data_IF_982730066910
#
_entry.id   IF_982730066910
#
_cell.length_a   1.000
_cell.length_b   1.000
_cell.length_c   1.000
_cell.angle_alpha   90.00
_cell.angle_beta   90.00
_cell.angle_gamma   90.00
#
_symmetry.space_group_name_H-M   'P 1'
#
loop_
_entity.id
_entity.type
_entity.pdbx_description
1 polymer ?
#
# COMPACT_ATOMS: atom_id res chain seq x y z
N UNK A 1 -18.57 11.11 -32.29
CA UNK A 1 -18.46 9.87 -31.11
C UNK A 1 -17.31 9.70 -30.13
N UNK A 2 -17.67 10.38 -28.95
CA UNK A 2 -16.76 10.51 -27.77
C UNK A 2 -15.96 9.10 -27.29
N UNK A 3 -15.14 9.35 -27.22
CA UNK A 3 -14.18 8.16 -27.23
C UNK A 3 -13.66 8.02 -25.49
N UNK A 4 -14.88 7.41 -24.64
CA UNK A 4 -14.56 7.11 -23.61
C UNK A 4 -13.10 6.89 -22.89
N UNK A 5 -12.38 8.30 -22.73
CA UNK A 5 -11.18 7.88 -21.63
C UNK A 5 -11.89 8.21 -20.83
N UNK A 6 -11.00 6.74 -19.97
CA UNK A 6 -10.41 7.04 -18.07
C UNK A 6 -10.61 7.98 -17.94
N UNK A 7 -11.25 8.83 -16.49
CA UNK A 7 -10.88 10.02 -15.90
C UNK A 7 -9.78 9.67 -15.05
N UNK A 8 -8.28 9.50 -15.73
CA UNK A 8 -6.83 10.02 -15.39
C UNK A 8 -6.58 10.36 -14.19
N UNK A 9 -7.08 11.34 -13.68
CA UNK A 9 -6.86 11.74 -12.39
C UNK A 9 -7.48 10.99 -11.05
N UNK A 10 -8.62 10.07 -11.41
CA UNK A 10 -9.60 9.48 -10.50
C UNK A 10 -8.69 7.91 -10.71
N UNK A 11 -7.95 7.50 -11.78
CA UNK A 11 -7.33 6.06 -12.15
C UNK A 11 -5.73 6.51 -10.98
N UNK A 12 -5.17 7.79 -11.28
CA UNK A 12 -4.10 7.51 -10.29
C UNK A 12 -4.40 7.79 -9.11
N UNK A 13 -5.20 8.68 -8.57
CA UNK A 13 -5.91 8.28 -7.17
C UNK A 13 -6.00 6.90 -7.03
N UNK A 14 -6.68 6.25 -7.80
CA UNK A 14 -6.88 4.63 -6.99
C UNK A 14 -5.57 3.71 -7.43
N UNK A 15 -4.41 4.45 -8.06
CA UNK A 15 -3.23 3.54 -8.42
C UNK A 15 -2.59 3.72 -6.88
N UNK A 16 -2.38 5.36 -7.00
CA UNK A 16 -1.46 5.59 -5.53
C UNK A 16 -2.07 4.79 -4.10
N UNK A 17 -3.65 4.63 -4.20
CA UNK A 17 -4.53 4.10 -3.17
C UNK A 17 -4.40 2.17 -2.75
N UNK A 18 -4.51 2.00 -3.91
CA UNK A 18 -3.57 0.43 -4.14
C UNK A 18 -2.00 0.52 -3.69
N UNK A 19 -0.93 0.76 -4.29
CA UNK A 19 -0.02 1.07 -3.97
C UNK A 19 0.32 0.46 -2.23
N UNK A 20 -0.23 1.95 -1.80
CA UNK A 20 -0.33 2.12 -0.02
C UNK A 20 -0.99 0.64 0.40
N UNK A 21 -2.21 0.60 -0.07
CA UNK A 21 -2.75 -0.07 0.93
C UNK A 21 -2.84 -1.78 0.74
N UNK A 22 -2.71 -1.82 -0.56
CA UNK A 22 -2.39 -3.41 -1.22
C UNK A 22 -1.58 -4.10 -1.43
N UNK A 23 -0.62 -4.78 -0.61
CA UNK A 23 0.75 -5.55 -0.56
C UNK A 23 0.16 -6.63 -1.84
N UNK A 24 1.09 -6.80 -2.76
CA UNK A 24 1.52 -7.43 -3.74
C UNK A 24 1.01 -7.39 -5.11
N UNK A 25 0.02 -5.99 -5.13
CA UNK A 25 -0.77 -5.75 -6.28
C UNK A 25 0.26 -4.81 -7.56
N UNK A 26 0.34 -5.47 -8.95
CA UNK A 26 0.65 -4.56 -9.50
C UNK A 26 0.46 -3.69 -10.65
N UNK A 27 0.10 -2.83 -11.41
CA UNK A 27 -0.39 -2.49 -12.95
C UNK A 27 0.05 -3.35 -13.34
N UNK A 28 -1.22 -3.78 -14.78
CA UNK A 28 -0.33 -4.67 -16.26
C UNK A 28 -0.57 -4.12 -17.25
N UNK A 29 0.88 -3.96 -17.75
CA UNK A 29 1.43 -3.06 -19.12
C UNK A 29 1.19 -1.67 -18.85
N UNK A 30 1.29 -0.72 -19.40
CA UNK A 30 1.49 0.85 -19.48
C UNK A 30 0.18 1.72 -19.32
N UNK A 31 -0.63 0.29 -18.99
CA UNK A 31 -2.33 1.20 -18.93
C UNK A 31 -2.51 0.65 -16.90
N UNK A 32 -2.99 2.01 -16.79
CA UNK A 32 -3.49 1.72 -15.06
C UNK A 32 -4.38 1.51 -14.83
N UNK A 33 -4.90 0.46 -15.99
CA UNK A 33 -6.79 -0.20 -15.58
C UNK A 33 -6.99 -1.31 -15.63
N UNK A 34 -6.10 -1.84 -15.18
CA UNK A 34 -5.70 -3.58 -15.21
C UNK A 34 -4.51 -3.63 -14.08
N UNK A 35 -4.88 -4.62 -13.34
CA UNK A 35 -3.82 -4.72 -12.15
C UNK A 35 -3.87 -6.33 -11.76
N UNK A 36 -2.79 -6.72 -11.54
CA UNK A 36 -2.53 -8.02 -10.91
C UNK A 36 -1.90 -8.25 -9.51
N UNK A 37 -2.95 -9.16 -8.45
CA UNK A 37 -1.97 -9.22 -7.34
C UNK A 37 -2.19 -10.92 -6.78
N UNK A 38 -1.64 -11.31 -5.91
CA UNK A 38 -1.79 -12.39 -5.14
C UNK A 38 -1.89 -11.84 -4.03
N UNK A 39 -3.10 -12.75 -3.21
CA UNK A 39 -3.39 -12.81 -1.73
C UNK A 39 -3.32 -14.10 -0.83
N UNK A 40 -2.92 -13.77 0.42
CA UNK A 40 -2.40 -15.39 0.93
C UNK A 40 -4.13 -15.49 1.88
N UNK A 41 -4.98 -16.66 1.55
CA UNK A 41 -5.68 -16.81 1.92
C UNK A 41 -5.54 -18.69 2.83
N UNK A 42 -6.22 -18.43 4.01
CA UNK A 42 -6.77 -19.87 4.63
C UNK A 42 -7.39 -20.43 3.40
N UNK A 43 -7.26 -21.99 3.43
CA UNK A 43 -8.08 -23.11 3.06
C UNK A 43 -8.20 -23.90 3.96
N UNK A 44 -9.31 -25.36 3.21
CA UNK A 44 -9.03 -26.07 4.52
C UNK A 44 -8.01 -26.73 4.71
N UNK A 45 -7.12 -26.49 3.08
CA UNK A 45 -5.75 -27.87 3.14
C UNK A 45 -4.13 -26.91 3.32
N UNK A 46 -4.53 -25.62 4.10
CA UNK A 46 -3.59 -24.85 4.64
C UNK A 46 -3.57 -23.35 4.07
N UNK A 47 -2.10 -22.95 4.07
CA UNK A 47 -2.02 -21.02 3.12
C UNK A 47 -1.57 -21.63 1.68
N UNK A 48 -2.58 -21.07 0.96
CA UNK A 48 -2.41 -20.74 -0.23
C UNK A 48 -2.73 -19.42 -0.81
N UNK A 49 -1.77 -19.20 -1.63
CA UNK A 49 -1.77 -17.95 -2.21
C UNK A 49 -2.40 -18.08 -3.96
N UNK A 50 -3.37 -16.89 -4.04
CA UNK A 50 -4.35 -16.59 -4.78
C UNK A 50 -4.42 -15.44 -5.92
N UNK A 51 -4.03 -15.84 -7.16
CA UNK A 51 -3.79 -15.30 -8.30
C UNK A 51 -5.01 -14.48 -8.44
N UNK A 52 -5.01 -12.91 -8.32
CA UNK A 52 -6.19 -11.78 -8.75
C UNK A 52 -5.79 -11.11 -9.70
N UNK A 53 -6.56 -10.72 -10.73
CA UNK A 53 -6.89 -9.41 -11.54
C UNK A 53 -7.94 -8.57 -11.16
N UNK A 54 -7.78 -7.15 -11.07
CA UNK A 54 -8.70 -6.17 -11.08
C UNK A 54 -8.90 -5.57 -12.12
N UNK A 55 -9.92 -5.30 -12.68
CA UNK A 55 -10.39 -4.29 -13.90
C UNK A 55 -10.71 -3.22 -13.59
N UNK A 56 -10.48 -2.20 -13.57
CA UNK A 56 -10.64 -1.13 -14.17
C UNK A 56 -12.17 -0.35 -15.51
N UNK A 57 -13.06 -0.15 -14.99
CA UNK A 57 -13.61 -0.08 -16.25
C UNK A 57 -13.49 1.40 -16.74
N UNK A 58 -14.05 1.55 -18.30
CA UNK A 58 -13.34 2.94 -18.49
C UNK A 58 -14.16 4.07 -17.94
N UNK A 59 -15.54 4.05 -17.06
CA UNK A 59 -16.32 5.15 -16.34
C UNK A 59 -16.47 5.16 -15.28
N UNK A 60 -15.16 4.60 -14.45
CA UNK A 60 -14.99 4.47 -13.38
C UNK A 60 -14.83 6.21 -12.92
N UNK A 61 -15.14 6.77 -11.69
CA UNK A 61 -15.75 5.92 -10.33
C UNK A 61 -17.63 5.52 -10.46
N UNK A 62 -18.15 5.65 -11.62
CA UNK A 62 -19.67 5.47 -12.23
C UNK A 62 -19.55 4.13 -12.14
N UNK A 63 -19.07 3.26 -12.75
CA UNK A 63 -18.98 1.55 -12.47
C UNK A 63 -18.10 1.17 -11.99
N UNK A 64 -18.60 -0.16 -11.44
CA UNK A 64 -17.25 -0.53 -10.28
C UNK A 64 -16.23 -1.54 -10.53
N UNK A 65 -15.50 -1.70 -9.56
CA UNK A 65 -14.55 -2.39 -10.58
C UNK A 65 -14.63 -3.97 -10.81
N UNK A 66 -13.59 -4.42 -11.44
CA UNK A 66 -14.38 -6.11 -11.65
C UNK A 66 -12.88 -6.79 -11.15
N UNK A 67 -13.19 -8.03 -9.81
CA UNK A 67 -12.32 -8.72 -9.80
C UNK A 67 -12.57 -10.25 -10.14
N UNK A 68 -11.41 -10.63 -10.88
CA UNK A 68 -11.16 -11.66 -10.95
C UNK A 68 -10.14 -12.53 -10.63
N UNK A 69 -10.59 -14.25 -10.10
CA UNK A 69 -9.26 -15.18 -10.13
C UNK A 69 -9.07 -15.61 -10.96
N UNK A 70 -7.81 -16.25 -11.21
CA UNK A 70 -7.13 -16.83 -12.18
C UNK A 70 -7.02 -18.41 -11.69
N UNK A 71 -7.10 -18.76 -10.51
CA UNK A 71 -6.96 -19.97 -10.21
C UNK A 71 -8.55 -20.69 -10.35
N UNK A 72 -8.06 -21.71 -11.23
CA UNK A 72 -9.60 -22.37 -12.08
C UNK A 72 -9.88 -23.56 -10.81
N UNK A 73 -9.10 -23.77 -10.11
CA UNK A 73 -9.48 -24.98 -9.42
C UNK A 73 -10.32 -24.94 -7.78
N UNK A 74 -10.14 -23.15 -7.89
CA UNK A 74 -10.85 -22.53 -6.36
C UNK A 74 -12.18 -22.66 -6.48
N UNK A 75 -13.23 -23.24 -5.83
CA UNK A 75 -14.67 -22.93 -5.42
C UNK A 75 -14.86 -22.22 -4.24
N UNK A 76 -15.62 -21.27 -4.43
CA UNK A 76 -16.06 -20.27 -3.59
C UNK A 76 -17.45 -20.08 -3.44
N UNK A 77 -18.89 -19.66 -2.75
CA UNK A 77 -20.10 -19.32 -3.54
C UNK A 77 -20.46 -17.95 -3.76
N UNK A 78 -19.48 -17.30 -3.92
CA UNK A 78 -19.02 -15.74 -4.39
C UNK A 78 -18.55 -15.80 -5.91
N UNK A 79 -18.00 -17.12 -6.26
CA UNK A 79 -16.95 -17.32 -7.33
C UNK A 79 -17.87 -17.51 -8.70
N UNK A 80 -17.93 -16.70 -9.47
CA UNK A 80 -18.77 -17.51 -10.74
C UNK A 80 -17.43 -18.14 -12.07
N UNK A 81 -18.74 -18.81 -12.68
CA UNK A 81 -17.73 -19.58 -13.78
C UNK A 81 -16.43 -19.45 -14.54
N UNK A 82 -16.73 -18.08 -14.67
CA UNK A 82 -15.63 -17.29 -15.49
C UNK A 82 -14.67 -16.09 -14.68
N UNK A 83 -14.57 -17.20 -13.34
CA UNK A 83 -13.71 -16.75 -12.03
C UNK A 83 -14.07 -14.80 -11.40
N UNK A 84 -15.26 -14.43 -12.45
CA UNK A 84 -15.61 -12.91 -11.53
C UNK A 84 -16.33 -13.30 -10.20
N UNK A 85 -15.51 -12.53 -8.89
CA UNK A 85 -16.16 -12.22 -7.47
C UNK A 85 -17.01 -11.81 -7.51
N UNK A 86 -18.20 -12.47 -7.32
CA UNK A 86 -19.01 -11.54 -6.85
C UNK A 86 -19.10 -10.65 -5.11
N UNK A 87 -18.90 -9.23 -4.89
CA UNK A 87 -18.91 -8.85 -3.69
C UNK A 87 -19.83 -7.69 -3.84
N UNK A 88 -20.49 -7.72 -2.43
CA UNK A 88 -21.82 -6.88 -1.90
C UNK A 88 -21.68 -5.73 -2.33
N UNK A 89 -20.43 -5.07 -2.30
CA UNK A 89 -19.72 -3.88 -2.56
C UNK A 89 -19.61 -3.34 -4.15
N UNK A 90 -19.45 -4.41 -5.17
CA UNK A 90 -19.54 -4.17 -6.38
C UNK A 90 -20.89 -4.09 -6.99
N UNK A 91 -22.02 -4.87 -5.86
CA UNK A 91 -22.90 -5.23 -6.51
C UNK A 91 -24.14 -3.99 -6.27
N UNK A 92 -23.89 -3.50 -4.67
CA UNK A 92 -24.29 -1.92 -4.17
C UNK A 92 -23.31 -0.92 -4.75
N UNK A 93 -22.42 -0.27 -5.70
CA UNK A 93 -21.69 0.12 -6.01
C UNK A 93 -21.93 1.27 -5.39
N UNK A 94 -21.37 2.60 -4.78
CA UNK A 94 -20.84 3.85 -4.39
C UNK A 94 -19.82 4.25 -5.23
N UNK A 95 -19.85 5.57 -5.99
CA UNK A 95 -18.70 6.05 -6.72
C UNK A 95 -17.94 6.93 -5.43
N UNK A 96 -18.19 6.57 -4.44
CA UNK A 96 -17.28 7.29 -3.05
C UNK A 96 -16.78 6.08 -2.79
N UNK A 97 -16.64 5.10 -2.85
CA UNK A 97 -15.53 3.94 -2.46
C UNK A 97 -14.21 3.04 -3.10
N UNK A 98 -13.51 3.10 -3.05
CA UNK A 98 -12.04 2.99 -3.59
C UNK A 98 -12.07 1.70 -3.65
N UNK A 99 -10.71 1.43 -4.81
CA UNK A 99 -10.89 0.11 -5.53
C UNK A 99 -9.57 -0.69 -4.38
N UNK A 100 -9.25 -0.05 -3.76
CA UNK A 100 -8.45 -0.94 -2.53
C UNK A 100 -9.62 -1.54 -1.34
N UNK A 101 -10.28 -0.99 -1.24
CA UNK A 101 -11.27 -1.35 -0.27
C UNK A 101 -12.04 -2.39 -0.93
N UNK A 102 -12.17 -2.57 -2.34
CA UNK A 102 -12.58 -3.70 -2.75
C UNK A 102 -11.73 -5.17 -2.54
N UNK A 103 -10.51 -4.95 -2.44
CA UNK A 103 -9.43 -5.85 -2.57
C UNK A 103 -9.41 -6.42 -0.67
N UNK A 104 -10.15 -5.57 0.32
CA UNK A 104 -10.05 -5.95 1.23
C UNK A 104 -11.40 -6.50 1.94
N UNK A 105 -12.52 -6.00 0.94
CA UNK A 105 -13.59 -6.87 1.41
C UNK A 105 -13.79 -7.93 0.62
N UNK A 106 -12.74 -8.53 -0.52
CA UNK A 106 -12.28 -9.81 -0.83
C UNK A 106 -11.89 -10.75 0.17
N UNK A 107 -10.47 -10.19 1.07
CA UNK A 107 -9.85 -10.49 1.89
C UNK A 107 -10.58 -10.90 3.19
N UNK A 108 -11.47 -10.15 3.58
CA UNK A 108 -12.17 -10.60 4.23
C UNK A 108 -13.96 -11.17 3.63
N UNK A 109 -14.02 -11.57 2.81
CA UNK A 109 -15.03 -12.97 1.92
C UNK A 109 -14.04 -14.46 2.78
N UNK A 110 -13.25 -14.15 2.11
CA UNK A 110 -12.26 -15.48 2.12
C UNK A 110 -11.80 -15.65 3.57
N UNK A 111 -11.83 -14.44 4.69
CA UNK A 111 -11.50 -15.32 6.07
C UNK A 111 -13.21 -15.70 6.29
N UNK A 112 -13.94 -15.09 6.21
CA UNK A 112 -15.54 -15.73 6.22
C UNK A 112 -15.69 -16.85 6.01
N UNK A 113 -15.21 -16.67 4.66
CA UNK A 113 -15.86 -18.59 4.02
C UNK A 113 -14.56 -18.58 3.43
N UNK A 114 -13.89 -19.54 3.42
CA UNK A 114 -12.36 -20.34 3.17
C UNK A 114 -12.80 -20.97 1.71
N UNK A 115 -11.63 -20.37 0.84
CA UNK A 115 -12.31 -21.14 -0.61
C UNK A 115 -12.09 -22.66 -0.50
N UNK A 116 -12.71 -23.08 -1.24
CA UNK A 116 -12.61 -24.72 -1.20
C UNK A 116 -12.08 -24.80 -2.56
N UNK A 117 -10.24 -25.43 -2.52
CA UNK A 117 -9.52 -26.10 -3.65
C UNK A 117 -9.79 -27.34 -3.84
N UNK A 118 -10.34 -27.63 -5.07
CA UNK A 118 -10.22 -29.13 -5.31
C UNK A 118 -8.83 -29.33 -5.61
N UNK A 119 -8.08 -30.56 -4.57
CA UNK A 119 -7.14 -30.41 -4.66
C UNK A 119 -6.91 -31.85 -6.06
N UNK A 120 -6.43 -31.44 -7.20
CA UNK A 120 -6.13 -32.89 -7.86
C UNK A 120 -4.97 -33.54 -6.97
N UNK A 121 -5.42 -34.87 -6.65
CA UNK A 121 -4.56 -35.84 -5.69
C UNK A 121 -2.90 -34.87 -6.14
N UNK A 122 -2.28 -34.76 -5.17
CA UNK A 122 -1.22 -34.32 -4.97
C UNK A 122 -0.62 -35.41 -5.45
N UNK A 123 0.06 -35.18 -6.23
CA UNK A 123 1.35 -36.26 -6.66
C UNK A 123 2.33 -36.65 -5.71
N UNK A 124 1.80 -37.60 -4.35
CA UNK A 124 2.95 -37.98 -3.93
C UNK A 124 4.04 -37.90 -4.24
N UNK A 125 5.22 -36.97 -4.45
CA UNK A 125 6.97 -37.64 -4.29
C UNK A 125 7.02 -38.08 -3.58
N UNK A 126 6.88 -39.89 -3.82
CA UNK A 126 6.96 -40.74 -2.75
C UNK A 126 8.60 -40.59 -2.33
N UNK A 127 8.39 -40.53 -0.81
CA UNK A 127 9.60 -40.50 -0.18
C UNK A 127 10.08 -41.81 0.08
N UNK A 128 10.79 -42.23 -1.13
CA UNK A 128 11.24 -43.76 -0.89
C UNK A 128 12.91 -43.04 -0.27
N UNK A 129 12.96 -43.58 0.84
CA UNK A 129 14.34 -43.76 1.39
C UNK A 129 15.61 -44.14 0.48
N UNK A 130 16.34 -43.08 0.34
CA UNK A 130 17.46 -42.96 0.21
C UNK A 130 18.72 -44.22 0.94
N UNK A 131 18.37 -45.47 0.64
CA UNK A 131 19.96 -46.21 1.05
C UNK A 131 20.86 -45.67 -0.20
N UNK A 132 22.21 -45.47 0.09
CA UNK A 132 23.59 -44.64 -0.54
C UNK A 132 23.58 -46.02 -1.32
N UNK A 133 23.88 -45.96 -3.11
CA UNK A 133 24.99 -45.91 -3.42
C UNK A 133 24.89 -45.14 -4.88
N UNK A 134 26.13 -44.18 -5.31
CA UNK A 134 26.77 -44.25 -6.47
C UNK A 134 26.22 -44.31 -7.69
N UNK A 135 26.97 -42.66 -8.42
CA UNK A 135 27.49 -42.88 -10.26
C UNK A 135 25.88 -42.95 -10.78
N UNK A 136 25.87 -42.40 -12.16
CA UNK A 136 26.52 -41.82 -13.09
C UNK A 136 25.35 -40.72 -13.61
N UNK A 137 25.92 -39.81 -14.77
CA UNK A 137 25.18 -39.20 -15.45
C UNK A 137 24.18 -39.46 -16.42
N UNK A 138 22.80 -38.72 -16.38
CA UNK A 138 22.57 -38.27 -17.43
C UNK A 138 21.57 -36.86 -17.00
N UNK A 139 21.81 -35.53 -17.52
CA UNK A 139 20.98 -34.28 -17.55
C UNK A 139 19.74 -34.09 -18.35
N UNK A 140 18.58 -34.35 -17.13
CA UNK A 140 17.69 -34.25 -18.14
C UNK A 140 17.49 -31.96 -18.28
N UNK A 141 16.55 -31.63 -18.82
CA UNK A 141 16.93 -30.27 -19.37
C UNK A 141 16.43 -29.49 -17.91
N UNK A 142 15.49 -29.85 -17.51
CA UNK A 142 14.72 -29.10 -16.34
C UNK A 142 16.03 -28.95 -15.26
N UNK A 143 17.12 -29.76 -15.33
CA UNK A 143 18.32 -30.14 -14.44
C UNK A 143 19.84 -28.34 -14.59
N UNK A 144 19.10 -28.49 -15.97
CA UNK A 144 20.19 -27.12 -16.85
C UNK A 144 19.69 -25.52 -16.26
N UNK A 145 18.30 -25.95 -16.55
CA UNK A 145 17.46 -24.72 -16.22
C UNK A 145 17.10 -24.20 -14.56
N UNK A 146 17.15 -24.80 -13.83
CA UNK A 146 17.67 -24.77 -12.70
C UNK A 146 18.97 -24.01 -12.13
N UNK A 147 19.80 -24.82 -12.34
CA UNK A 147 21.30 -23.85 -12.07
C UNK A 147 21.36 -22.56 -13.03
N UNK A 148 21.08 -22.40 -13.87
CA UNK A 148 20.61 -21.19 -14.37
C UNK A 148 20.14 -20.07 -13.84
N UNK A 149 18.95 -20.80 -13.49
CA UNK A 149 18.20 -19.88 -12.30
C UNK A 149 18.96 -19.67 -11.38
N UNK A 150 19.34 -20.79 -10.72
CA UNK A 150 20.22 -20.34 -9.39
C UNK A 150 21.34 -19.47 -9.29
N UNK A 151 21.93 -19.26 -10.84
CA UNK A 151 23.00 -18.85 -11.11
C UNK A 151 22.64 -16.97 -11.23
N UNK A 152 21.28 -16.48 -11.81
CA UNK A 152 20.64 -14.96 -11.89
C UNK A 152 19.89 -14.96 -10.52
N UNK A 153 19.46 -16.06 -9.40
CA UNK A 153 19.30 -15.45 -8.34
C UNK A 153 20.30 -15.20 -7.43
N UNK A 154 21.80 -16.18 -7.66
CA UNK A 154 23.00 -15.18 -6.97
C UNK A 154 23.32 -14.13 -7.17
N UNK A 155 22.96 -13.87 -9.02
CA UNK A 155 23.68 -12.62 -9.23
C UNK A 155 23.08 -11.53 -8.82
N UNK A 156 21.59 -11.80 -8.66
CA UNK A 156 20.47 -10.79 -8.25
C UNK A 156 21.07 -10.42 -6.33
N UNK A 157 20.85 -11.52 -5.93
CA UNK A 157 21.70 -11.62 -3.93
C UNK A 157 22.94 -10.72 -4.11
N UNK A 158 23.66 -10.75 -5.09
CA UNK A 158 24.63 -9.83 -4.99
C UNK A 158 24.25 -8.19 -5.12
N UNK A 159 23.79 -8.04 -5.99
CA UNK A 159 23.47 -6.79 -6.43
C UNK A 159 22.52 -6.12 -5.28
N UNK A 160 21.37 -6.80 -4.92
CA UNK A 160 20.81 -6.63 -3.77
C UNK A 160 21.93 -5.81 -2.51
N UNK A 161 22.82 -6.92 -2.34
CA UNK A 161 23.75 -6.56 -1.21
C UNK A 161 24.83 -5.47 -1.32
N UNK A 162 24.90 -4.78 -2.62
CA UNK A 162 26.19 -3.46 -3.03
C UNK A 162 24.61 -2.38 -3.41
N UNK A 163 23.53 -2.99 -3.13
CA UNK A 163 22.66 -1.57 -3.39
C UNK A 163 22.26 -1.04 -2.09
N UNK A 164 22.00 -2.30 -1.26
CA UNK A 164 21.98 -1.99 0.18
C UNK A 164 23.40 -1.14 1.34
N UNK A 165 24.43 -1.32 0.63
CA UNK A 165 25.58 -1.09 1.40
C UNK A 165 25.62 0.58 0.84
N UNK A 166 25.02 0.75 -0.32
CA UNK A 166 25.07 1.71 -0.95
C UNK A 166 23.68 3.37 -0.49
N UNK A 167 22.92 2.21 -0.07
CA UNK A 167 21.86 2.98 0.62
C UNK A 167 21.94 3.15 2.63
N UNK A 168 22.86 2.57 2.64
CA UNK A 168 23.64 2.76 4.07
C UNK A 168 24.68 4.05 4.18
N UNK A 169 25.23 3.82 3.08
CA UNK A 169 26.36 5.41 2.80
C UNK A 169 25.40 6.61 2.94
N UNK A 170 24.68 6.53 2.13
CA UNK A 170 23.35 8.24 1.59
C UNK A 170 22.99 8.04 2.89
N UNK A 171 22.18 7.44 3.52
CA UNK A 171 21.81 7.34 4.81
C UNK A 171 22.95 8.22 6.11
N UNK A 172 23.97 7.60 5.76
CA UNK A 172 24.93 8.26 6.76
C UNK A 172 25.38 9.86 6.60
N UNK A 173 25.15 9.91 5.27
CA UNK A 173 25.98 11.03 4.87
C UNK A 173 24.75 12.07 5.01
N UNK A 174 23.22 11.47 4.47
CA UNK A 174 22.27 12.38 5.15
C UNK A 174 22.03 12.53 6.54
N UNK A 175 22.33 12.08 7.53
CA UNK A 175 22.04 11.66 9.07
C UNK A 175 23.34 12.80 9.88
N UNK A 176 24.63 13.09 8.58
CA UNK A 176 25.62 14.09 9.05
C UNK A 176 25.38 15.33 8.80
N UNK A 177 24.35 15.61 7.94
CA UNK A 177 24.71 16.78 6.49
C UNK A 177 23.21 17.10 8.17
N UNK A 178 22.53 16.40 8.03
CA UNK A 178 21.14 16.94 9.25
C UNK A 178 21.76 17.72 10.74
N UNK A 179 22.82 17.23 11.03
CA UNK A 179 23.22 17.28 12.59
C UNK A 179 24.08 18.80 12.34
N UNK A 180 24.18 18.87 11.52
CA UNK A 180 25.12 20.50 10.59
C UNK A 180 24.47 21.29 10.48
N UNK A 181 23.18 21.23 10.30
CA UNK A 181 21.98 22.18 9.70
C UNK A 181 21.38 22.49 11.11
N UNK A 182 21.17 21.89 12.75
CA UNK A 182 20.80 21.45 13.62
C UNK A 182 21.46 22.69 14.68
N UNK A 183 22.84 22.34 14.74
CA UNK A 183 23.76 23.61 15.52
C UNK A 183 23.49 24.94 14.87
N UNK A 184 23.22 24.70 13.85
CA UNK A 184 23.01 26.78 13.47
C UNK A 184 21.70 27.38 14.08
N UNK A 185 21.29 26.34 14.42
CA UNK A 185 19.24 26.80 15.06
C UNK A 185 18.79 27.23 16.35
N UNK A 186 20.46 26.56 17.08
CA UNK A 186 20.47 27.44 18.69
C UNK A 186 20.84 28.84 19.19
N UNK A 187 21.03 29.72 17.64
CA UNK A 187 21.11 30.96 17.47
C UNK A 187 19.54 31.86 17.27
N UNK A 188 18.47 31.23 17.79
CA UNK A 188 17.08 32.09 17.84
C UNK A 188 16.81 33.50 18.41
N UNK A 189 17.95 33.93 19.07
CA UNK A 189 17.75 35.34 19.79
C UNK A 189 18.03 36.07 19.00
N UNK A 190 18.42 36.56 17.63
CA UNK A 190 18.74 37.27 16.78
C UNK A 190 17.73 37.83 15.87
N UNK A 191 16.76 36.56 15.67
CA UNK A 191 15.45 37.27 14.82
C UNK A 191 14.10 37.66 15.39
N UNK A 192 14.22 37.57 16.81
CA UNK A 192 12.96 37.82 17.21
C UNK A 192 13.03 39.63 17.35
N UNK A 193 11.94 40.37 17.01
CA UNK A 193 11.96 41.45 17.33
C UNK A 193 12.26 41.58 18.60
N UNK A 194 12.97 43.00 19.09
CA UNK A 194 13.53 43.99 20.53
C UNK A 194 11.67 44.31 21.05
N UNK A 195 10.78 44.33 20.37
CA UNK A 195 9.26 44.83 20.68
C UNK A 195 8.65 43.85 21.43
N UNK A 196 8.31 43.77 22.67
CA UNK A 196 7.59 42.41 23.35
C UNK A 196 6.49 42.32 22.76
N UNK A 197 5.22 43.19 21.72
CA UNK A 197 4.00 43.33 21.79
C UNK A 197 4.36 42.56 20.14
N UNK A 198 5.56 42.67 19.21
CA UNK A 198 5.60 42.43 18.05
C UNK A 198 6.08 40.77 18.13
N UNK A 199 7.00 40.56 18.84
CA UNK A 199 7.52 39.19 19.34
C UNK A 199 6.61 38.56 19.62
N UNK A 200 5.01 38.82 20.76
CA UNK A 200 3.79 38.28 20.91
C UNK A 200 3.38 38.15 19.76
N UNK A 201 3.06 38.80 18.76
CA UNK A 201 1.97 38.68 17.83
C UNK A 201 2.98 37.81 16.74
N UNK A 202 4.48 37.45 16.39
CA UNK A 202 4.70 36.95 15.63
C UNK A 202 4.82 35.30 16.11
N UNK A 203 5.12 35.34 17.38
CA UNK A 203 5.28 33.45 18.07
C UNK A 203 3.52 33.31 18.21
N UNK A 204 2.46 33.58 18.46
CA UNK A 204 1.28 33.49 18.22
C UNK A 204 0.64 32.96 16.65
N UNK A 205 1.40 34.00 15.03
CA UNK A 205 1.22 33.51 14.20
C UNK A 205 1.60 32.51 14.17
N UNK A 206 3.35 32.18 14.70
CA UNK A 206 4.27 30.57 14.46
C UNK A 206 3.11 29.53 14.44
N UNK A 207 2.81 29.47 16.00
CA UNK A 207 1.76 28.87 16.60
C UNK A 207 0.77 28.36 15.76
N UNK A 208 -0.16 29.33 15.40
CA UNK A 208 -1.23 29.44 14.16
C UNK A 208 -1.51 28.26 12.94
N UNK A 209 -0.32 28.62 12.22
CA UNK A 209 0.40 27.92 11.33
C UNK A 209 1.02 26.60 11.71
N UNK A 210 1.78 26.17 12.83
CA UNK A 210 1.92 24.71 13.01
C UNK A 210 0.59 23.67 13.26
N UNK A 211 -0.33 24.72 13.99
CA UNK A 211 -1.47 24.12 13.84
C UNK A 211 -2.21 23.69 13.16
N UNK A 212 -2.17 24.88 12.05
CA UNK A 212 -2.63 24.54 10.87
C UNK A 212 -1.87 23.55 10.17
N UNK A 213 -0.92 23.45 10.22
CA UNK A 213 -0.05 22.71 9.23
C UNK A 213 -0.50 21.00 10.05
N UNK A 214 -0.48 21.03 11.04
CA UNK A 214 -1.02 19.65 12.47
C UNK A 214 -2.44 19.25 11.50
N UNK A 215 -3.77 20.15 11.20
CA UNK A 215 -4.86 19.87 11.09
C UNK A 215 -4.62 19.13 9.77
N UNK A 216 -4.02 19.66 8.93
CA UNK A 216 -3.82 19.08 7.11
C UNK A 216 -3.41 17.91 7.60
N UNK A 217 -2.36 17.66 8.30
CA UNK A 217 -1.48 16.22 8.46
C UNK A 217 -2.51 15.20 9.18
N UNK A 218 -3.30 15.55 10.11
CA UNK A 218 -4.11 15.13 10.68
C UNK A 218 -5.29 14.12 9.56
N UNK A 219 -5.77 15.30 9.22
CA UNK A 219 -6.41 15.07 7.64
C UNK A 219 -6.14 14.38 6.52
N UNK A 220 -5.09 14.77 5.98
CA UNK A 220 -4.05 13.77 5.21
C UNK A 220 -4.11 12.00 6.06
N UNK A 221 -3.77 12.07 7.54
CA UNK A 221 -3.69 10.80 7.99
C UNK A 221 -5.02 9.85 7.89
N UNK A 222 -6.34 10.56 8.46
CA UNK A 222 -7.70 9.94 8.57
C UNK A 222 -7.89 9.39 7.31
N UNK A 223 -8.19 10.40 5.91
CA UNK A 223 -8.00 9.78 4.84
C UNK A 223 -7.41 8.62 4.25
N UNK A 224 -6.18 8.89 4.68
CA UNK A 224 -4.84 7.54 4.16
C UNK A 224 -5.62 6.74 5.37
N UNK A 225 -6.58 6.16 6.53
CA UNK A 225 -6.61 5.84 7.50
C UNK A 225 -6.16 5.04 7.93
N UNK A 226 -5.05 5.74 8.41
CA UNK A 226 -3.40 5.31 9.16
C UNK A 226 -4.32 5.63 10.78
N UNK A 227 -5.29 6.41 10.87
CA UNK A 227 -6.14 6.69 12.19
C UNK A 227 -7.19 6.16 12.33
N UNK A 228 -7.83 5.86 13.29
CA UNK A 228 -9.32 5.91 14.09
C UNK A 228 -10.27 6.71 13.62
N UNK A 229 -11.73 7.23 13.15
CA UNK A 229 -12.52 8.00 13.36
C UNK A 229 -12.90 8.71 14.91
N UNK A 230 -12.74 8.01 15.68
CA UNK A 230 -12.48 8.47 17.45
C UNK A 230 -11.75 9.20 17.62
N UNK A 231 -10.19 8.87 17.18
CA UNK A 231 -8.88 9.52 17.61
C UNK A 231 -8.73 10.79 16.56
N UNK A 232 -8.84 10.85 15.42
CA UNK A 232 -9.13 12.10 14.80
C UNK A 232 -10.17 12.47 15.04
N UNK A 233 -11.73 12.35 15.29
CA UNK A 233 -12.35 13.16 16.39
C UNK A 233 -12.42 13.90 17.54
N UNK A 234 -10.76 13.49 18.65
CA UNK A 234 -10.79 13.99 19.57
C UNK A 234 -9.56 14.44 18.90
N UNK A 235 -8.48 14.19 17.93
CA UNK A 235 -7.41 15.35 18.06
C UNK A 235 -7.72 16.40 17.13
N UNK A 236 -8.72 16.36 16.14
CA UNK A 236 -9.45 17.09 15.54
C UNK A 236 -9.93 18.46 16.15
N UNK A 237 -11.05 18.45 17.59
CA UNK A 237 -11.81 18.85 18.17
C UNK A 237 -10.32 19.60 19.05
N UNK A 238 -9.56 19.16 19.17
CA UNK A 238 -8.22 19.36 20.41
C UNK A 238 -7.36 20.55 19.54
N UNK A 239 -7.05 20.23 18.17
CA UNK A 239 -6.13 21.25 17.27
C UNK A 239 -7.11 22.30 17.14
N UNK A 240 -8.52 22.15 16.24
CA UNK A 240 -9.08 23.42 16.12
C UNK A 240 -9.94 24.41 17.48
N UNK A 241 -9.94 23.73 18.53
CA UNK A 241 -10.12 24.38 19.86
C UNK A 241 -8.87 25.62 19.85
N UNK A 242 -7.47 24.90 19.64
CA UNK A 242 -6.13 25.47 20.03
C UNK A 242 -5.96 26.50 19.11
N UNK A 243 -6.33 26.48 17.77
CA UNK A 243 -6.15 27.36 16.36
C UNK A 243 -6.84 28.65 17.12
N UNK A 244 -8.31 28.42 17.42
CA UNK A 244 -9.42 29.38 17.88
C UNK A 244 -8.79 30.15 18.93
N UNK A 245 -8.42 29.43 20.04
CA UNK A 245 -7.58 30.45 21.34
C UNK A 245 -6.19 31.40 20.29
N UNK A 246 -5.04 30.79 19.84
CA UNK A 246 -4.47 31.25 18.93
C UNK A 246 -4.60 32.27 17.88
N UNK A 247 -5.86 32.32 17.33
CA UNK A 247 -6.41 33.22 16.74
C UNK A 247 -6.97 34.46 17.22
N UNK A 248 -8.11 34.65 18.60
CA UNK A 248 -8.21 35.01 19.40
C UNK A 248 -7.29 35.94 20.29
N UNK A 249 -6.55 35.13 20.96
CA UNK A 249 -5.33 36.35 21.58
C UNK A 249 -4.31 37.17 20.04
N UNK A 250 -4.07 36.61 19.09
CA UNK A 250 -3.73 37.18 18.09
C UNK A 250 -4.67 38.74 17.51
N UNK A 251 -5.67 38.29 17.82
CA UNK A 251 -6.94 39.67 17.75
C UNK A 251 -6.55 40.63 18.71
N UNK A 252 -6.24 40.06 19.57
CA UNK A 252 -6.62 41.05 21.05
C UNK A 252 -4.98 41.79 21.04
N UNK A 253 -4.09 41.13 20.89
CA UNK A 253 -2.53 41.96 20.35
C UNK A 253 -2.66 43.02 19.11
N UNK A 254 -3.07 42.40 17.81
CA UNK A 254 -3.64 43.35 16.76
C UNK A 254 -3.93 44.84 16.91
#
# INVERSE_FOLDING_TARGET
MSRSTINDLALARETQLLFNYTEGFRPIGDKLNRWRGTIEVNTDSGKQAINIEIFIPLKFPEYPPRIFVLDSNIHHPNLETDGNVLLRITHEWDPEVHVYQVVQALQELFKKVPPMIKSHPRQKSKEKQATVQTKESTTTPKQREVESLQAKITEIQTKIKKKDQELGRIQAEVGKKSNEKVTTIENLEVLLPKDKKKREQLLLQAEKVAISDLLSTLDGKFKDGEINPVDFAKLYRRFSKDLYIAQKKLEEIS
#
